data_IF_048334649533
#
_entry.id   IF_048334649533
#
_cell.length_a   1.000
_cell.length_b   1.000
_cell.length_c   1.000
_cell.angle_alpha   90.00
_cell.angle_beta   90.00
_cell.angle_gamma   90.00
#
_symmetry.space_group_name_H-M   'P 1'
#
loop_
_entity.id
_entity.type
_entity.pdbx_description
1 polymer ?
#
# COMPACT_ATOMS: atom_id res chain seq x y z
N UNK A 1 0.17 30.48 23.00
CA UNK A 1 1.11 29.51 22.53
C UNK A 1 -0.25 29.22 21.53
N UNK A 2 -0.05 29.61 20.12
CA UNK A 2 -0.74 28.77 19.11
C UNK A 2 0.05 27.40 19.20
N UNK A 3 -0.95 26.49 19.53
CA UNK A 3 -0.81 25.23 19.63
C UNK A 3 -1.06 24.72 18.03
N UNK A 4 -0.57 24.65 16.31
CA UNK A 4 -1.34 24.50 15.66
C UNK A 4 -0.49 24.35 14.20
N UNK A 5 -1.22 23.10 13.86
CA UNK A 5 -1.42 22.97 12.27
C UNK A 5 -2.02 24.40 11.86
N UNK A 6 -2.70 25.52 12.37
CA UNK A 6 -3.02 26.56 11.88
C UNK A 6 -2.35 26.92 10.10
N UNK A 7 -0.92 26.74 10.15
CA UNK A 7 -0.44 26.91 9.30
C UNK A 7 -1.14 26.24 7.64
N UNK A 8 -1.63 24.95 8.05
CA UNK A 8 -2.53 23.79 6.97
C UNK A 8 -3.90 24.60 6.34
N UNK A 9 -4.30 25.86 7.60
CA UNK A 9 -5.56 26.61 6.93
C UNK A 9 -4.84 27.88 6.04
N UNK A 10 -3.76 28.09 6.15
CA UNK A 10 -3.42 29.54 5.52
C UNK A 10 -2.34 29.32 4.78
N UNK A 11 -1.28 28.40 4.52
CA UNK A 11 -0.10 28.32 3.87
C UNK A 11 -0.76 28.30 2.38
N UNK A 12 0.21 28.63 1.22
CA UNK A 12 -0.08 28.36 0.07
C UNK A 12 -0.57 26.60 0.07
N UNK A 13 -1.33 26.14 -0.99
CA UNK A 13 -1.99 24.91 -1.07
C UNK A 13 -0.94 23.70 -1.72
N UNK A 14 -0.24 24.53 -3.22
CA UNK A 14 0.91 23.67 -3.63
C UNK A 14 2.56 23.49 -2.69
N UNK A 15 2.82 24.59 -2.00
CA UNK A 15 3.94 24.54 -1.13
C UNK A 15 3.40 23.45 0.47
N UNK A 16 1.99 23.67 1.00
CA UNK A 16 1.61 22.20 1.81
C UNK A 16 1.45 21.02 0.95
N UNK A 17 1.28 20.73 -0.06
CA UNK A 17 1.11 19.53 -1.14
C UNK A 17 2.56 18.97 -0.93
N UNK A 18 3.51 19.80 -1.47
CA UNK A 18 4.94 19.48 -1.65
C UNK A 18 5.53 19.00 -0.40
N UNK A 19 5.11 19.77 1.39
CA UNK A 19 5.70 19.26 2.04
C UNK A 19 5.23 18.12 2.90
N UNK A 20 4.08 17.76 2.94
CA UNK A 20 3.34 16.25 3.14
C UNK A 20 3.34 15.31 1.80
N UNK A 21 3.32 15.60 0.95
CA UNK A 21 3.16 14.01 -0.08
C UNK A 21 4.73 13.85 -0.67
N UNK A 22 5.52 14.81 -0.57
CA UNK A 22 6.76 14.49 -1.08
C UNK A 22 7.59 13.66 0.03
N UNK A 23 7.63 13.31 1.01
CA UNK A 23 8.19 13.03 2.51
C UNK A 23 7.12 11.09 2.23
N UNK A 24 5.83 11.63 2.17
CA UNK A 24 5.59 10.14 2.13
C UNK A 24 5.59 9.34 0.57
N UNK A 25 5.71 9.87 -0.21
CA UNK A 25 5.82 9.30 -1.75
C UNK A 25 7.55 8.85 -1.57
N UNK A 26 8.73 9.46 -0.88
CA UNK A 26 9.62 8.86 -0.45
C UNK A 26 9.41 7.64 0.29
N UNK A 27 9.12 7.84 1.49
CA UNK A 27 8.54 6.54 2.65
C UNK A 27 7.99 5.64 1.71
N UNK A 28 7.31 5.52 0.70
CA UNK A 28 6.14 4.49 0.20
C UNK A 28 7.02 3.55 -0.92
N UNK A 29 8.27 4.60 -1.41
CA UNK A 29 8.75 4.35 -2.73
C UNK A 29 10.06 3.24 -2.25
N UNK A 30 10.26 3.86 -0.96
CA UNK A 30 11.64 2.97 -0.32
C UNK A 30 11.10 1.70 0.21
N UNK A 31 10.05 1.73 1.22
CA UNK A 31 9.12 0.51 1.30
C UNK A 31 8.99 -0.70 0.03
N UNK A 32 8.90 0.08 -1.24
CA UNK A 32 8.68 -1.18 -1.81
C UNK A 32 9.74 -1.32 -2.64
N UNK A 33 10.94 -0.44 -2.34
CA UNK A 33 12.52 -0.80 -3.28
C UNK A 33 13.07 -1.38 -2.37
N UNK A 34 12.88 -1.70 -0.74
CA UNK A 34 13.69 -2.69 0.05
C UNK A 34 13.40 -4.08 -0.04
N UNK A 35 12.01 -4.23 0.04
CA UNK A 35 11.42 -5.62 -0.27
C UNK A 35 11.92 -6.10 -1.77
N UNK A 36 11.73 -5.47 -2.92
CA UNK A 36 12.68 -5.81 -3.95
C UNK A 36 14.03 -6.45 -3.58
N UNK A 37 15.06 -5.89 -2.63
CA UNK A 37 16.20 -5.48 -2.38
C UNK A 37 16.63 -7.04 -1.49
N UNK A 38 15.93 -7.12 -0.92
CA UNK A 38 15.66 -8.68 0.20
C UNK A 38 15.40 -9.46 -0.57
N UNK A 39 14.76 -9.58 -1.59
CA UNK A 39 14.27 -10.73 -2.44
C UNK A 39 15.48 -11.19 -3.43
N UNK A 40 16.38 -9.66 -3.60
CA UNK A 40 17.73 -10.21 -4.34
C UNK A 40 18.64 -10.66 -3.80
N UNK A 41 18.98 -10.33 -2.34
CA UNK A 41 19.49 -11.24 -1.60
C UNK A 41 19.24 -12.08 -0.96
N UNK A 42 18.08 -12.83 -0.95
CA UNK A 42 17.65 -14.63 -1.09
C UNK A 42 17.81 -15.10 -2.15
N UNK A 43 17.25 -14.08 -3.34
CA UNK A 43 18.04 -14.62 -4.34
C UNK A 43 19.56 -15.83 -4.89
N UNK A 44 20.09 -14.42 -4.03
CA UNK A 44 21.24 -14.63 -4.53
C UNK A 44 22.19 -15.27 -3.65
N UNK A 45 21.76 -15.70 -2.28
CA UNK A 45 22.16 -17.02 -1.19
C UNK A 45 21.96 -18.56 -1.85
N UNK A 46 23.51 -19.13 -2.42
CA UNK A 46 22.67 -20.25 -2.85
C UNK A 46 22.57 -21.59 -2.18
N UNK A 47 22.94 -21.22 -1.46
CA UNK A 47 22.65 -22.33 -0.43
C UNK A 47 21.31 -22.59 0.11
N UNK A 48 20.35 -21.77 -0.30
CA UNK A 48 19.26 -21.45 0.10
C UNK A 48 18.09 -21.72 -1.73
N UNK A 49 18.89 -21.73 -2.66
CA UNK A 49 18.41 -21.71 -3.74
C UNK A 49 17.17 -21.38 -3.85
N UNK A 50 16.32 -21.95 -5.02
CA UNK A 50 14.66 -21.49 -5.61
C UNK A 50 13.73 -21.00 -3.69
N UNK A 51 13.96 -22.54 -3.21
CA UNK A 51 13.26 -21.97 -1.74
C UNK A 51 13.21 -21.13 -0.87
N UNK A 52 13.84 -20.27 -0.83
CA UNK A 52 14.41 -19.46 -0.08
C UNK A 52 13.23 -18.10 -0.36
N UNK A 53 13.15 -18.23 -2.18
CA UNK A 53 11.91 -17.00 -2.64
C UNK A 53 10.60 -17.74 -2.53
N UNK A 54 10.40 -19.24 -2.73
CA UNK A 54 9.49 -19.51 -2.67
C UNK A 54 8.47 -19.39 -1.11
N UNK A 55 9.56 -19.48 -0.11
CA UNK A 55 9.16 -19.34 1.28
C UNK A 55 8.79 -17.56 1.20
N UNK A 56 9.28 -16.97 0.83
CA UNK A 56 8.93 -15.66 0.87
C UNK A 56 8.02 -14.86 0.40
N UNK A 57 7.28 -15.85 -0.82
CA UNK A 57 6.23 -15.80 -1.68
C UNK A 57 4.73 -16.32 -0.86
N UNK A 58 4.95 -17.54 0.11
CA UNK A 58 4.74 -18.24 0.65
C UNK A 58 3.74 -16.95 1.99
N UNK A 59 4.75 -16.52 2.64
CA UNK A 59 4.76 -15.69 3.33
C UNK A 59 3.89 -14.17 3.62
N UNK A 60 4.33 -13.66 2.42
CA UNK A 60 4.07 -12.22 1.54
C UNK A 60 2.54 -11.92 1.87
N UNK A 61 1.42 -12.95 1.94
CA UNK A 61 0.08 -12.01 2.12
C UNK A 61 0.04 -11.94 3.28
N UNK A 62 1.13 -12.86 4.05
CA UNK A 62 0.20 -13.17 5.60
C UNK A 62 0.91 -11.31 6.00
N UNK A 63 2.00 -11.31 5.87
CA UNK A 63 2.79 -8.88 6.05
C UNK A 63 1.29 -8.63 5.79
N UNK A 64 1.11 -8.57 4.58
CA UNK A 64 0.37 -8.06 3.86
C UNK A 64 -1.33 -7.59 4.51
N UNK A 65 -1.55 -8.72 5.41
CA UNK A 65 -2.98 -8.61 5.97
C UNK A 65 -2.74 -7.67 7.50
N UNK A 66 -1.20 -7.88 7.72
CA UNK A 66 -0.87 -7.31 9.19
C UNK A 66 -0.73 -5.64 8.51
N UNK A 67 -0.36 -5.58 7.46
CA UNK A 67 0.10 -4.34 7.06
C UNK A 67 -1.28 -3.17 6.73
N UNK A 68 -2.73 -4.27 6.08
CA UNK A 68 -3.67 -3.83 6.10
C UNK A 68 -4.86 -3.36 7.32
N UNK A 69 -4.18 -4.06 8.30
CA UNK A 69 -5.02 -3.78 9.58
C UNK A 69 -4.25 -2.57 10.14
N UNK A 70 -3.19 -2.34 9.78
CA UNK A 70 -2.26 -1.46 10.49
C UNK A 70 -2.78 -0.17 9.78
N UNK A 71 -2.65 0.42 8.70
CA UNK A 71 -3.12 1.28 7.56
C UNK A 71 -4.34 1.58 7.94
N UNK A 72 -5.36 0.45 8.06
CA UNK A 72 -6.75 0.89 8.88
C UNK A 72 -6.73 1.37 9.61
N UNK A 73 -6.14 1.68 10.88
CA UNK A 73 -5.95 1.99 12.30
C UNK A 73 -5.57 3.48 11.81
N UNK A 74 -3.82 3.42 11.24
CA UNK A 74 -3.25 4.46 10.90
C UNK A 74 -4.05 5.47 9.67
N UNK A 75 -4.52 5.34 9.15
CA UNK A 75 -5.32 6.43 8.18
C UNK A 75 -6.54 6.90 8.40
N UNK A 76 -7.37 6.40 9.09
CA UNK A 76 -8.30 6.30 9.41
C UNK A 76 -8.33 7.11 10.85
N UNK A 77 -7.31 6.93 11.61
CA UNK A 77 -6.70 8.06 12.80
C UNK A 77 -6.88 9.49 12.16
N UNK A 78 -5.38 9.40 10.83
CA UNK A 78 -5.08 10.66 10.88
C UNK A 78 -5.79 11.20 10.04
N UNK A 79 -7.13 10.39 9.01
CA UNK A 79 -8.04 11.58 8.75
C UNK A 79 -8.82 12.12 10.10
N UNK A 80 -9.08 11.34 10.79
CA UNK A 80 -10.06 11.30 11.92
C UNK A 80 -9.72 12.36 12.80
N UNK A 81 -8.32 12.73 13.39
CA UNK A 81 -7.65 13.86 13.93
C UNK A 81 -7.33 15.26 12.66
N UNK A 82 -7.20 14.72 11.96
CA UNK A 82 -7.14 15.87 10.90
C UNK A 82 -7.75 16.85 10.47
N UNK A 83 -9.45 16.16 10.75
CA UNK A 83 -10.84 17.22 10.82
C UNK A 83 -11.02 17.28 12.02
N UNK A 84 -10.42 17.05 13.33
CA UNK A 84 -10.79 17.25 14.83
C UNK A 84 -10.26 18.59 15.05
N UNK A 85 -8.71 18.47 14.30
CA UNK A 85 -7.92 19.59 14.78
C UNK A 85 -8.19 21.10 13.85
N UNK A 86 -9.04 20.32 12.61
CA UNK A 86 -9.79 21.67 11.69
C UNK A 86 -10.79 22.42 12.42
N UNK A 87 -11.17 21.31 13.93
CA UNK A 87 -12.98 22.23 13.98
C UNK A 87 -12.49 22.38 15.34
N UNK A 88 -10.98 22.44 15.36
CA UNK A 88 -10.78 22.99 17.55
C UNK A 88 -11.06 22.00 17.90
N UNK A 89 -11.30 20.85 17.82
CA UNK A 89 -11.48 19.81 19.14
C UNK A 89 -9.95 18.65 19.04
N UNK A 90 -8.97 19.61 19.54
CA UNK A 90 -7.84 19.18 20.18
C UNK A 90 -7.75 17.95 21.13
N UNK A 91 -8.74 17.88 22.06
CA UNK A 91 -9.25 16.91 23.41
C UNK A 91 -9.37 15.54 22.14
N UNK A 92 -10.07 15.84 21.58
CA UNK A 92 -10.75 14.46 20.81
C UNK A 92 -10.12 13.53 19.60
N UNK A 93 -9.51 14.52 19.22
CA UNK A 93 -7.73 14.25 18.39
C UNK A 93 -6.78 14.02 19.30
N UNK A 94 -6.77 13.75 20.41
CA UNK A 94 -5.93 13.01 21.01
C UNK A 94 -6.28 11.74 21.85
N UNK A 95 -7.89 12.03 22.33
CA UNK A 95 -8.24 10.71 22.59
C UNK A 95 -8.25 9.95 20.85
N UNK A 96 -8.42 9.84 19.95
CA UNK A 96 -8.13 9.25 18.54
C UNK A 96 -6.90 8.64 18.83
N UNK A 97 -5.89 9.43 19.01
CA UNK A 97 -4.57 8.87 18.63
C UNK A 97 -4.58 7.72 19.87
N UNK A 98 -4.97 8.07 21.12
CA UNK A 98 -4.66 7.04 22.27
C UNK A 98 -5.49 5.75 21.89
N UNK A 99 -6.79 5.94 21.32
CA UNK A 99 -7.35 4.51 21.03
C UNK A 99 -6.88 3.98 20.01
N UNK A 100 -6.07 4.65 18.88
CA UNK A 100 -5.14 4.24 17.77
C UNK A 100 -4.22 3.37 17.86
N UNK A 101 -3.73 3.71 19.05
CA UNK A 101 -2.61 3.13 19.88
C UNK A 101 -3.13 2.10 20.48
N UNK A 102 -3.85 1.33 21.31
CA UNK A 102 -4.47 0.56 21.66
C UNK A 102 -5.12 0.00 20.84
N UNK A 103 -6.24 0.16 19.68
CA UNK A 103 -6.48 -0.88 19.24
C UNK A 103 -5.53 -1.49 18.23
N UNK A 104 -4.17 -1.17 17.66
CA UNK A 104 -2.75 -1.29 16.97
C UNK A 104 -2.55 -2.30 17.94
N UNK A 105 -2.30 -2.20 19.15
CA UNK A 105 -1.71 -2.87 19.99
C UNK A 105 -2.55 -4.25 20.51
N UNK A 106 -3.62 -4.03 20.48
CA UNK A 106 -4.73 -5.54 20.80
C UNK A 106 -4.82 -6.02 19.23
N UNK A 107 -4.54 -5.84 18.79
CA UNK A 107 -4.95 -6.12 17.05
C UNK A 107 -3.88 -6.63 16.61
N UNK A 108 -2.33 -6.30 17.09
CA UNK A 108 -1.44 -6.82 16.66
C UNK A 108 -1.21 -8.36 17.62
N UNK A 109 -1.24 -8.13 19.04
CA UNK A 109 -1.12 -9.21 19.96
C UNK A 109 -2.15 -10.35 18.86
N UNK A 110 -3.11 -10.46 18.92
CA UNK A 110 -4.39 -11.09 18.70
C UNK A 110 -3.65 -11.45 17.17
N UNK A 111 -3.40 -11.12 16.28
CA UNK A 111 -2.73 -11.52 15.25
C UNK A 111 -1.24 -12.18 15.46
N UNK A 112 -0.45 -11.94 15.72
CA UNK A 112 0.78 -12.55 16.36
C UNK A 112 0.26 -13.70 16.94
N UNK A 113 -0.92 -14.16 18.01
CA UNK A 113 -1.27 -15.08 18.27
C UNK A 113 -1.67 -16.42 17.49
N UNK A 114 -2.44 -15.61 16.78
CA UNK A 114 -3.71 -16.57 15.68
C UNK A 114 -2.12 -16.71 14.70
N UNK A 115 -0.74 -16.34 14.36
CA UNK A 115 -0.79 -16.82 13.18
C UNK A 115 0.42 -18.01 13.89
N UNK A 116 0.91 -17.70 15.28
CA UNK A 116 1.82 -18.84 15.92
C UNK A 116 0.79 -19.64 16.33
N UNK A 117 -0.52 -19.92 16.81
CA UNK A 117 -0.88 -21.10 17.14
C UNK A 117 -1.84 -22.01 15.30
N UNK A 118 -1.77 -21.07 14.39
CA UNK A 118 -2.05 -21.71 13.30
C UNK A 118 -1.10 -21.49 11.86
N UNK A 119 -0.45 -21.22 12.68
CA UNK A 119 0.70 -21.31 11.94
C UNK A 119 1.49 -22.50 10.49
N UNK A 120 1.27 -23.74 10.77
CA UNK A 120 0.92 -24.68 10.24
C UNK A 120 -0.16 -25.00 8.85
N UNK A 121 -1.64 -24.96 9.18
CA UNK A 121 -2.66 -24.37 8.87
C UNK A 121 -2.76 -23.40 7.83
N UNK A 122 -2.43 -22.14 8.20
CA UNK A 122 -1.90 -21.07 7.36
C UNK A 122 -0.90 -20.86 5.92
N UNK A 123 0.43 -21.66 6.54
CA UNK A 123 1.08 -21.99 5.43
C UNK A 123 0.38 -23.10 4.67
N UNK A 124 0.11 -23.98 4.87
CA UNK A 124 -0.70 -24.98 3.90
C UNK A 124 -1.63 -24.62 3.07
N UNK A 125 -2.46 -23.13 3.83
CA UNK A 125 -3.46 -22.66 2.49
C UNK A 125 -3.12 -21.85 1.54
N UNK A 126 -1.80 -21.11 1.74
CA UNK A 126 -1.05 -20.31 0.90
C UNK A 126 0.10 -21.09 0.08
N UNK A 127 0.41 -22.76 0.24
CA UNK A 127 0.84 -23.19 -0.72
C UNK A 127 2.55 -23.35 -0.24
N UNK A 128 2.32 -23.11 1.06
CA UNK A 128 3.59 -23.65 1.68
C UNK A 128 4.20 -25.17 1.57
N UNK A 129 3.39 -26.22 1.45
CA UNK A 129 3.25 -27.67 1.49
C UNK A 129 3.89 -28.20 -0.06
N UNK A 130 4.04 -27.02 -0.59
CA UNK A 130 4.58 -27.93 -2.14
C UNK A 130 5.41 -28.84 -1.94
N UNK A 131 6.70 -28.41 -1.13
CA UNK A 131 7.46 -29.72 -1.04
C UNK A 131 8.32 -29.45 0.63
N UNK A 132 8.56 -30.20 0.71
CA UNK A 132 8.91 -30.40 2.14
C UNK A 132 10.04 -29.21 2.72
N UNK A 133 11.45 -29.05 1.67
CA UNK A 133 12.36 -27.66 1.95
C UNK A 133 11.51 -26.41 2.05
N UNK A 134 10.96 -26.29 1.01
CA UNK A 134 9.89 -24.84 1.14
C UNK A 134 9.30 -24.66 2.51
N UNK A 135 8.25 -25.64 2.78
CA UNK A 135 7.50 -25.84 4.07
C UNK A 135 8.86 -25.28 4.96
N UNK A 136 9.97 -26.18 4.97
CA UNK A 136 10.85 -25.57 6.34
C UNK A 136 11.05 -24.79 6.28
N UNK A 137 11.57 -23.65 5.68
CA UNK A 137 11.67 -22.35 4.79
C UNK A 137 10.92 -21.21 5.13
N UNK A 138 9.90 -22.12 4.95
CA UNK A 138 8.52 -21.07 5.23
C UNK A 138 8.06 -20.61 6.83
N UNK A 139 8.20 -22.14 7.58
CA UNK A 139 8.05 -22.33 9.02
C UNK A 139 8.72 -21.45 9.22
N UNK A 140 10.14 -21.23 9.15
CA UNK A 140 11.33 -20.84 9.75
C UNK A 140 10.80 -19.30 9.69
N UNK A 141 11.18 -18.74 8.27
CA UNK A 141 10.54 -17.70 7.91
C UNK A 141 9.44 -16.77 8.64
N UNK A 142 8.07 -17.45 8.97
CA UNK A 142 6.77 -17.43 9.20
C UNK A 142 7.13 -16.98 10.53
N UNK A 143 7.49 -17.73 11.36
CA UNK A 143 7.80 -17.79 12.91
C UNK A 143 8.76 -16.44 13.27
N UNK A 144 9.72 -16.08 12.84
CA UNK A 144 10.80 -15.26 13.04
C UNK A 144 9.79 -14.13 12.58
N UNK A 145 9.49 -13.86 11.21
CA UNK A 145 8.69 -12.22 11.21
C UNK A 145 6.94 -11.71 11.56
N UNK A 146 6.39 -13.59 12.56
CA UNK A 146 5.54 -12.79 13.02
C UNK A 146 5.51 -12.59 14.28
N UNK A 147 7.04 -12.70 15.00
CA UNK A 147 7.42 -12.22 16.56
C UNK A 147 7.63 -10.93 16.21
N UNK A 148 7.88 -10.19 14.98
CA UNK A 148 7.78 -8.97 14.65
C UNK A 148 6.90 -8.02 14.19
N UNK A 149 5.73 -8.81 14.03
CA UNK A 149 4.34 -8.27 14.05
C UNK A 149 3.70 -7.18 14.48
N UNK A 150 3.32 -7.28 16.17
CA UNK A 150 3.64 -5.90 16.88
C UNK A 150 4.07 -4.61 16.41
N UNK A 151 5.52 -4.75 16.22
CA UNK A 151 6.21 -3.61 15.45
C UNK A 151 6.21 -3.27 14.70
N UNK A 152 6.36 -4.23 13.77
CA UNK A 152 5.57 -3.87 12.45
C UNK A 152 4.52 -2.83 12.08
N UNK A 153 3.24 -3.71 12.76
CA UNK A 153 2.10 -3.16 12.41
C UNK A 153 1.92 -1.36 13.46
N UNK A 154 2.38 -1.66 14.44
CA UNK A 154 2.69 0.34 15.26
C UNK A 154 3.51 0.86 14.34
N UNK A 155 4.56 0.39 13.80
CA UNK A 155 5.45 1.41 13.27
C UNK A 155 5.04 2.05 11.77
N UNK A 156 3.91 0.78 11.00
CA UNK A 156 2.79 1.66 9.90
C UNK A 156 1.49 2.45 10.25
N UNK A 157 1.09 1.80 11.65
CA UNK A 157 0.27 3.04 12.42
C UNK A 157 0.48 4.24 12.47
N UNK A 158 1.76 4.37 12.96
CA UNK A 158 1.96 5.75 13.40
C UNK A 158 2.54 6.60 12.15
N UNK A 159 2.94 6.37 11.30
CA UNK A 159 3.46 6.84 10.11
C UNK A 159 3.11 8.06 9.61
N UNK A 160 1.33 7.32 9.71
CA UNK A 160 -0.05 8.61 9.29
C UNK A 160 0.06 9.48 10.54
N UNK A 161 -0.22 9.25 11.57
CA UNK A 161 -0.13 9.27 13.00
C UNK A 161 0.77 10.78 12.98
N UNK A 162 1.95 10.13 12.64
CA UNK A 162 2.97 11.60 12.69
C UNK A 162 2.31 12.61 11.57
N UNK A 163 2.20 12.44 10.95
CA UNK A 163 1.51 13.16 9.79
C UNK A 163 1.20 13.75 9.85
N UNK A 164 -0.34 13.75 11.37
CA UNK A 164 -1.44 14.57 11.72
C UNK A 164 -1.08 15.39 12.23
N UNK A 165 -0.29 15.12 12.98
CA UNK A 165 0.47 15.87 14.44
C UNK A 165 1.74 17.23 13.80
N UNK A 166 1.40 17.26 12.30
CA UNK A 166 2.23 18.27 12.08
C UNK A 166 3.95 17.71 11.17
N UNK A 167 4.23 16.62 11.74
CA UNK A 167 6.07 16.22 11.02
C UNK A 167 5.55 15.10 9.96
N UNK A 168 5.73 14.85 8.95
CA UNK A 168 5.23 14.76 7.80
C UNK A 168 7.31 14.34 7.49
N UNK A 169 7.91 15.11 7.57
CA UNK A 169 9.70 14.56 7.64
C UNK A 169 9.81 13.70 8.47
N UNK A 170 9.55 13.40 9.38
CA UNK A 170 9.90 12.34 10.54
C UNK A 170 9.19 11.20 10.33
N UNK A 171 7.74 11.36 9.85
CA UNK A 171 7.28 10.13 9.24
C UNK A 171 7.87 9.52 8.19
N UNK A 172 9.14 10.59 7.55
CA UNK A 172 9.48 9.77 6.57
C UNK A 172 11.43 9.34 6.80
N UNK A 173 11.51 10.33 7.88
CA UNK A 173 12.83 9.69 8.74
C UNK A 173 12.91 8.29 9.38
N UNK A 174 11.92 8.00 10.33
CA UNK A 174 12.15 6.52 10.47
C UNK A 174 11.50 5.57 9.98
N UNK A 175 11.16 5.77 9.41
CA UNK A 175 10.84 5.03 7.90
C UNK A 175 11.93 4.71 7.35
N UNK A 176 12.86 5.56 6.73
CA UNK A 176 14.05 5.05 6.47
C UNK A 176 15.18 4.31 7.08
N UNK A 177 15.12 4.71 8.90
CA UNK A 177 15.95 3.79 9.34
C UNK A 177 15.78 2.75 9.46
N UNK A 178 14.58 2.52 9.10
CA UNK A 178 14.47 0.75 9.51
C UNK A 178 14.79 0.27 8.23
N UNK A 179 14.24 0.55 6.81
CA UNK A 179 14.71 0.08 5.88
C UNK A 179 16.26 0.58 5.37
N UNK A 180 16.83 1.33 5.93
CA UNK A 180 18.21 1.03 6.07
C UNK A 180 18.75 0.01 6.13
N UNK A 181 18.77 -0.04 7.91
CA UNK A 181 18.99 -0.63 8.60
C UNK A 181 19.24 -2.70 7.83
N UNK A 182 18.07 -2.88 7.49
CA UNK A 182 17.15 -4.04 6.84
C UNK A 182 18.21 -4.48 5.88
N UNK A 183 18.57 -3.17 5.00
CA UNK A 183 19.43 -3.59 3.57
C UNK A 183 21.00 -3.65 4.33
N UNK A 184 21.25 -3.15 5.41
CA UNK A 184 22.52 -3.91 5.71
C UNK A 184 22.77 -4.79 6.22
N UNK A 185 21.69 -5.19 7.53
CA UNK A 185 21.63 -6.67 7.95
C UNK A 185 21.90 -7.36 6.97
N UNK A 186 20.54 -7.67 6.11
CA UNK A 186 20.57 -8.72 5.08
C UNK A 186 21.49 -9.40 4.66
N UNK A 187 22.71 -8.45 4.25
CA UNK A 187 23.98 -9.30 3.53
C UNK A 187 24.52 -10.04 4.40
N UNK A 188 24.59 -9.25 6.04
CA UNK A 188 25.35 -9.80 7.00
C UNK A 188 24.72 -11.40 7.95
N UNK A 189 23.62 -10.86 7.45
CA UNK A 189 23.19 -12.36 8.48
C UNK A 189 22.95 -13.66 7.16
N UNK A 190 22.36 -13.34 6.11
CA UNK A 190 22.39 -13.97 4.98
C UNK A 190 23.49 -14.64 4.40
N UNK A 191 24.45 -13.71 4.22
CA UNK A 191 26.07 -14.50 3.23
C UNK A 191 27.12 -14.41 4.57
N UNK A 192 27.02 -13.43 5.69
CA UNK A 192 28.09 -13.56 6.55
C UNK A 192 27.63 -14.74 7.59
N UNK A 193 26.73 -14.53 8.07
CA UNK A 193 26.36 -15.70 9.12
C UNK A 193 25.64 -16.86 8.66
N UNK A 194 25.19 -16.85 7.58
CA UNK A 194 24.66 -17.83 6.81
C UNK A 194 23.60 -18.41 7.48
N UNK A 195 22.45 -17.34 8.38
CA UNK A 195 21.60 -17.88 9.11
C UNK A 195 20.02 -18.25 7.74
N UNK A 196 20.37 -18.16 6.72
CA UNK A 196 18.75 -17.99 5.70
C UNK A 196 18.13 -17.75 6.15
N UNK A 197 17.15 -18.70 5.51
CA UNK A 197 15.47 -17.31 6.01
C UNK A 197 15.00 -16.82 7.15
N UNK A 198 15.91 -17.10 8.59
CA UNK A 198 16.32 -16.90 9.88
C UNK A 198 16.95 -15.85 9.83
N UNK A 199 17.79 -15.27 9.01
CA UNK A 199 18.95 -14.27 8.96
C UNK A 199 18.02 -13.02 8.20
N UNK A 200 17.17 -13.65 6.94
CA UNK A 200 16.32 -12.28 6.24
C UNK A 200 15.59 -12.17 7.53
N UNK A 201 14.36 -12.97 7.87
CA UNK A 201 13.68 -12.64 9.24
C UNK A 201 14.12 -11.44 9.89
N UNK A 202 15.13 -12.00 10.76
CA UNK A 202 15.86 -11.25 11.99
C UNK A 202 16.22 -10.13 11.43
N UNK A 203 16.79 -9.88 10.35
CA UNK A 203 17.28 -8.62 9.85
C UNK A 203 16.15 -7.80 9.65
N UNK A 204 14.97 -8.11 9.45
CA UNK A 204 13.37 -7.18 9.12
C UNK A 204 12.72 -6.97 10.19
N UNK A 205 13.14 -7.83 11.18
CA UNK A 205 12.31 -7.38 12.86
C UNK A 205 13.31 -6.76 13.22
N UNK A 206 14.69 -6.53 13.11
CA UNK A 206 15.62 -5.36 13.95
C UNK A 206 15.36 -3.96 13.18
N UNK A 207 14.90 -4.08 11.83
CA UNK A 207 14.54 -2.90 11.29
C UNK A 207 13.01 -2.50 11.97
N UNK A 208 12.42 -3.02 11.92
CA UNK A 208 11.01 -2.91 12.81
C UNK A 208 10.61 -2.34 13.76
N UNK A 209 11.83 -3.26 14.85
CA UNK A 209 11.93 -2.38 16.44
C UNK A 209 12.45 -1.16 16.20
N UNK A 210 13.49 -1.17 15.72
CA UNK A 210 14.35 0.63 15.41
C UNK A 210 13.28 1.39 14.80
N UNK A 211 12.09 0.53 14.02
CA UNK A 211 10.89 1.73 13.57
C UNK A 211 10.09 2.08 14.66
N UNK A 212 9.99 1.14 15.34
CA UNK A 212 8.81 1.30 16.61
C UNK A 212 9.08 2.06 17.54
N UNK A 213 10.64 1.94 17.79
CA UNK A 213 11.29 2.54 18.92
C UNK A 213 11.01 3.97 18.20
N UNK A 214 11.35 4.16 17.56
CA UNK A 214 11.34 5.60 16.91
C UNK A 214 10.02 6.23 17.11
N UNK A 215 8.80 5.23 16.93
CA UNK A 215 7.88 5.72 16.70
C UNK A 215 7.21 5.85 18.06
N UNK A 216 7.16 5.22 19.10
CA UNK A 216 7.04 5.24 20.77
C UNK A 216 7.97 6.70 21.37
N UNK A 217 9.09 6.52 20.61
CA UNK A 217 9.73 8.12 21.12
C UNK A 217 9.09 9.06 21.05
N UNK A 218 8.48 9.40 19.18
CA UNK A 218 7.50 10.42 18.74
C UNK A 218 6.59 10.21 20.05
N UNK A 219 5.36 9.35 19.98
CA UNK A 219 4.61 9.08 20.68
C UNK A 219 4.88 10.28 22.05
N UNK A 220 5.63 10.12 22.46
CA UNK A 220 5.71 10.70 24.41
C UNK A 220 6.38 12.09 24.10
N UNK A 221 6.60 12.91 22.77
CA UNK A 221 6.96 13.80 22.67
C UNK A 221 6.37 14.65 21.49
N UNK A 222 5.17 13.92 21.05
CA UNK A 222 3.91 14.87 20.76
C UNK A 222 3.90 16.34 20.48
N UNK A 223 3.57 17.17 19.39
CA UNK A 223 3.60 18.29 20.07
C UNK A 223 2.30 19.20 20.34
N UNK A 224 1.30 18.24 19.34
CA UNK A 224 0.09 18.65 19.05
C UNK A 224 -0.97 17.42 19.91
N UNK A 225 -0.52 16.25 19.55
CA UNK A 225 -1.59 15.66 19.79
C UNK A 225 -1.36 14.48 20.98
N UNK A 226 -0.26 14.82 21.30
CA UNK A 226 -0.13 13.70 22.55
C UNK A 226 -0.72 13.27 23.08
N UNK A 227 -1.08 11.92 23.59
CA UNK A 227 -2.20 11.47 24.45
C UNK A 227 -1.80 11.82 25.37
N UNK A 228 -2.97 11.82 26.87
CA UNK A 228 -2.92 11.93 28.06
C UNK A 228 -3.27 10.74 28.40
N UNK A 229 -3.15 9.81 30.09
CA UNK A 229 -3.46 8.68 30.57
C UNK A 229 -4.97 8.33 30.30
N UNK A 230 -5.74 9.45 30.31
CA UNK A 230 -7.35 9.46 29.68
C UNK A 230 -7.68 8.82 28.63
N UNK A 231 -7.02 8.93 27.73
CA UNK A 231 -6.96 9.13 26.30
C UNK A 231 -6.70 7.89 25.68
N UNK A 232 -6.22 7.10 26.64
CA UNK A 232 -6.07 5.69 26.12
C UNK A 232 -7.13 4.24 26.66
N UNK A 233 -8.30 5.10 27.02
CA UNK A 233 -9.41 4.50 27.22
C UNK A 233 -10.29 4.74 26.00
N UNK A 234 -10.76 2.85 25.37
CA UNK A 234 -11.22 2.85 24.53
C UNK A 234 -13.08 3.72 24.06
N UNK A 235 -13.26 4.44 23.68
CA UNK A 235 -14.35 4.75 23.01
C UNK A 235 -15.01 4.47 21.71
N UNK A 236 -16.36 3.85 21.86
CA UNK A 236 -16.82 2.74 20.57
C UNK A 236 -17.24 3.76 19.48
N UNK A 237 -17.34 4.99 19.77
CA UNK A 237 -17.62 5.84 18.80
C UNK A 237 -16.27 5.93 17.79
N UNK A 238 -15.45 6.83 18.56
CA UNK A 238 -14.39 6.72 18.41
C UNK A 238 -13.76 5.94 17.94
N UNK A 239 -13.57 4.72 18.08
CA UNK A 239 -13.28 3.49 17.39
C UNK A 239 -13.76 2.94 16.27
N UNK A 240 -15.22 3.28 15.95
CA UNK A 240 -15.61 3.02 14.91
C UNK A 240 -15.73 3.94 14.03
N UNK A 241 -15.65 4.85 14.38
CA UNK A 241 -15.17 6.09 13.31
C UNK A 241 -13.97 5.67 12.51
N UNK A 242 -13.23 5.42 13.65
CA UNK A 242 -11.46 5.68 12.92
C UNK A 242 -11.37 4.06 11.87
N UNK A 243 -11.81 3.50 12.51
CA UNK A 243 -11.96 2.06 11.34
C UNK A 243 -12.96 1.78 10.25
N UNK A 244 -13.99 3.13 10.17
CA UNK A 244 -14.48 3.48 9.04
C UNK A 244 -14.49 4.42 8.13
N UNK A 245 -13.14 4.61 8.67
CA UNK A 245 -12.13 6.43 7.84
C UNK A 245 -11.32 5.11 7.01
N UNK A 246 -10.68 4.31 8.12
CA UNK A 246 -9.41 3.49 7.66
C UNK A 246 -9.68 2.16 6.31
N UNK A 247 -11.43 2.14 6.54
CA UNK A 247 -11.53 0.44 5.90
C UNK A 247 -11.31 0.81 3.87
N UNK A 248 -11.29 1.98 3.34
CA UNK A 248 -10.70 2.74 2.14
C UNK A 248 -9.13 1.74 1.82
N UNK A 249 -8.27 1.84 3.06
CA UNK A 249 -7.14 1.86 2.95
C UNK A 249 -6.55 0.01 3.22
N UNK A 250 -8.00 -0.24 4.01
CA UNK A 250 -8.01 -1.85 4.60
C UNK A 250 -8.09 -2.26 3.16
N UNK A 251 -9.08 -2.29 2.34
CA UNK A 251 -9.51 -3.11 1.13
C UNK A 251 -8.52 -2.92 0.07
N UNK A 252 -7.57 -1.71 -0.28
CA UNK A 252 -6.82 -1.19 -1.12
C UNK A 252 -5.87 -2.24 -0.67
N UNK A 253 -5.43 -2.39 0.50
CA UNK A 253 -4.37 -3.35 0.78
C UNK A 253 -4.77 -5.29 0.09
N UNK A 254 -5.86 -5.31 1.36
CA UNK A 254 -6.59 -6.98 1.16
C UNK A 254 -6.85 -7.36 -0.66
N UNK A 255 -7.23 -5.69 -1.51
CA UNK A 255 -7.70 -6.57 -2.49
C UNK A 255 -6.10 -6.59 -3.34
N UNK A 256 -4.92 -5.89 -3.10
CA UNK A 256 -3.80 -6.54 -3.76
C UNK A 256 -3.39 -8.04 -3.44
N UNK A 257 -3.78 -8.59 -2.62
CA UNK A 257 -3.68 -9.94 -2.25
C UNK A 257 -4.79 -11.00 -3.36
N UNK A 258 -5.68 -10.60 -2.85
CA UNK A 258 -7.09 -11.23 -3.66
C UNK A 258 -6.48 -11.05 -5.43
N UNK A 259 -6.46 -9.91 -5.78
CA UNK A 259 -6.36 -9.57 -6.89
C UNK A 259 -4.77 -10.30 -7.97
N UNK A 260 -4.14 -10.45 -6.74
CA UNK A 260 -2.92 -11.47 -7.48
C UNK A 260 -2.82 -13.09 -7.53
N UNK A 261 -3.26 -13.57 -6.72
CA UNK A 261 -3.83 -14.71 -6.75
C UNK A 261 -4.91 -15.09 -7.80
N UNK A 262 -6.03 -14.12 -7.91
CA UNK A 262 -6.50 -14.54 -9.09
C UNK A 262 -6.06 -14.39 -10.29
N UNK A 263 -5.15 -13.01 -10.83
CA UNK A 263 -4.30 -12.91 -11.95
C UNK A 263 -3.15 -14.66 -11.70
N UNK A 264 -2.45 -14.90 -10.89
CA UNK A 264 -1.52 -15.95 -11.49
C UNK A 264 -2.66 -17.49 -11.76
N UNK A 265 -3.48 -17.56 -10.93
CA UNK A 265 -4.47 -19.00 -11.21
C UNK A 265 -5.18 -18.63 -12.66
N UNK A 266 -5.42 -17.67 -12.86
CA UNK A 266 -5.64 -17.60 -14.90
C UNK A 266 -4.51 -17.50 -15.35
N UNK A 267 -3.34 -16.85 -15.02
CA UNK A 267 -2.44 -17.03 -16.17
C UNK A 267 -1.94 -18.34 -16.32
N UNK A 268 -2.16 -19.41 -15.10
CA UNK A 268 -1.48 -20.64 -15.11
C UNK A 268 -2.52 -21.46 -15.97
N UNK A 269 -3.59 -21.45 -15.42
CA UNK A 269 -5.22 -21.87 -15.98
C UNK A 269 -4.92 -21.73 -17.50
N UNK A 270 -4.98 -20.65 -18.16
CA UNK A 270 -5.14 -20.21 -19.79
C UNK A 270 -3.90 -20.19 -20.41
N UNK A 271 -2.63 -19.88 -19.90
CA UNK A 271 -1.48 -19.70 -20.60
C UNK A 271 -1.07 -21.59 -20.55
N UNK A 272 -1.53 -22.52 -19.97
CA UNK A 272 -1.15 -23.72 -20.19
C UNK A 272 -2.32 -24.30 -21.67
N UNK A 273 -3.59 -23.43 -21.75
CA UNK A 273 -4.33 -23.47 -22.98
C UNK A 273 -3.74 -23.00 -24.45
N UNK A 274 -3.03 -21.94 -24.16
CA UNK A 274 -2.07 -21.02 -25.44
C UNK A 274 -1.09 -22.27 -25.77
N UNK A 275 -1.92 -21.65 -27.20
CA UNK A 275 -0.52 -22.23 -28.39
C UNK A 275 0.95 -22.40 -28.34
N UNK A 276 1.35 -21.08 -27.82
CA UNK A 276 2.95 -21.04 -27.66
C UNK A 276 3.04 -21.18 -26.51
N UNK A 277 2.71 -20.94 -25.32
CA UNK A 277 2.53 -21.09 -23.72
C UNK A 277 2.35 -22.10 -22.74
N UNK A 278 1.31 -23.00 -23.83
CA UNK A 278 1.00 -24.39 -23.44
C UNK A 278 2.64 -25.49 -23.46
N UNK A 279 3.69 -24.76 -24.41
CA UNK A 279 4.65 -25.76 -24.30
C UNK A 279 5.60 -25.51 -23.58
N UNK A 280 5.77 -26.78 -22.96
CA UNK A 280 6.87 -26.96 -21.42
C UNK A 280 7.93 -25.88 -21.60
N UNK A 281 8.23 -25.89 -22.63
CA UNK A 281 9.83 -25.22 -23.02
C UNK A 281 9.50 -23.26 -22.62
N UNK A 282 8.37 -23.32 -22.91
CA UNK A 282 7.66 -21.37 -22.80
C UNK A 282 6.52 -20.76 -21.44
N UNK A 283 6.18 -22.25 -20.89
CA UNK A 283 5.19 -22.42 -20.11
C UNK A 283 5.11 -21.34 -18.96
N UNK A 284 6.58 -20.94 -18.20
CA UNK A 284 6.98 -19.73 -17.12
C UNK A 284 7.16 -18.44 -17.61
N UNK A 285 6.98 -18.04 -18.89
CA UNK A 285 6.69 -16.60 -19.81
C UNK A 285 5.94 -15.94 -19.29
N UNK A 286 4.23 -16.46 -19.20
CA UNK A 286 3.32 -15.24 -18.34
C UNK A 286 3.54 -15.28 -17.55
N UNK A 287 3.76 -16.00 -16.43
CA UNK A 287 3.72 -15.25 -15.24
C UNK A 287 5.22 -14.55 -14.62
N UNK A 288 6.15 -14.53 -15.21
CA UNK A 288 7.42 -13.87 -15.17
C UNK A 288 7.13 -12.85 -15.96
N UNK A 289 6.36 -12.49 -17.03
CA UNK A 289 6.11 -11.21 -17.76
C UNK A 289 4.84 -10.31 -16.60
N UNK A 290 3.95 -10.93 -16.57
CA UNK A 290 3.25 -10.62 -15.85
C UNK A 290 3.52 -9.88 -14.54
N UNK A 291 4.25 -10.76 -13.62
CA UNK A 291 5.51 -10.09 -12.51
C UNK A 291 6.14 -8.94 -12.58
N UNK A 292 6.46 -8.75 -13.89
CA UNK A 292 8.02 -7.09 -13.93
C UNK A 292 6.76 -6.18 -14.26
N UNK A 293 5.44 -6.45 -15.34
CA UNK A 293 4.82 -5.21 -15.34
C UNK A 293 3.68 -4.94 -13.95
N UNK A 294 3.59 -5.79 -12.94
CA UNK A 294 3.31 -5.49 -11.67
C UNK A 294 4.11 -5.27 -10.85
N UNK A 295 5.62 -5.25 -11.17
CA UNK A 295 6.53 -4.37 -10.44
C UNK A 295 6.46 -3.14 -10.64
N UNK A 296 6.52 -2.66 -11.96
CA UNK A 296 6.26 -1.38 -12.46
C UNK A 296 4.95 -0.75 -12.48
N UNK A 297 3.93 -1.30 -12.20
CA UNK A 297 2.87 -0.37 -11.53
C UNK A 297 2.78 -0.54 -10.32
N UNK A 298 3.13 -1.26 -9.41
CA UNK A 298 3.66 -0.96 -8.19
C UNK A 298 4.29 0.09 -7.67
N UNK A 299 5.53 0.32 -8.38
CA UNK A 299 6.06 1.63 -8.24
C UNK A 299 5.43 2.90 -8.70
N UNK A 300 4.58 2.84 -9.44
CA UNK A 300 3.72 3.86 -9.55
C UNK A 300 2.76 4.15 -8.68
N UNK A 301 2.06 3.46 -8.44
CA UNK A 301 0.87 3.18 -7.09
C UNK A 301 1.72 4.04 -5.86
N UNK A 302 2.57 3.55 -5.60
CA UNK A 302 3.41 3.92 -4.37
C UNK A 302 3.35 5.81 -4.55
N UNK A 303 3.87 5.85 -5.27
CA UNK A 303 4.06 7.27 -5.92
C UNK A 303 2.44 8.17 -6.15
N UNK A 304 1.52 7.54 -6.38
CA UNK A 304 0.11 7.86 -6.41
C UNK A 304 -0.36 7.47 -5.09
N UNK A 305 -0.22 7.18 -4.10
CA UNK A 305 -0.75 6.49 -2.84
C UNK A 305 0.08 7.75 -1.98
N UNK A 306 1.30 7.63 -2.13
CA UNK A 306 2.19 8.46 -1.29
C UNK A 306 1.56 10.06 -1.44
N UNK A 307 1.36 10.80 -2.63
CA UNK A 307 0.94 11.64 -3.03
C UNK A 307 -0.46 12.09 -2.25
N UNK A 308 -1.75 11.48 -2.35
CA UNK A 308 -2.75 11.69 -2.03
C UNK A 308 -3.04 11.39 -0.47
N UNK A 309 -2.09 10.45 -0.32
CA UNK A 309 -2.39 9.59 1.87
C UNK A 309 -1.55 10.96 2.40
N UNK A 310 -0.47 11.31 1.91
CA UNK A 310 0.45 12.52 2.55
C UNK A 310 -0.30 13.80 2.78
N UNK A 311 -1.41 14.09 1.84
CA UNK A 311 -2.20 14.73 1.55
C UNK A 311 -3.45 14.83 2.87
N UNK A 312 -3.74 13.81 3.06
CA UNK A 312 -4.89 13.25 4.20
C UNK A 312 -4.70 14.41 5.41
N UNK A 313 -4.06 14.59 6.33
CA UNK A 313 -3.61 16.10 6.97
C UNK A 313 -4.44 17.56 6.32
N UNK A 314 -3.88 17.68 5.42
CA UNK A 314 -4.41 18.71 4.73
C UNK A 314 -5.87 19.36 4.59
N UNK A 315 -6.12 18.56 3.51
CA UNK A 315 -7.53 18.19 3.08
C UNK A 315 -7.96 17.94 4.75
N UNK A 316 -8.22 16.87 5.72
CA UNK A 316 -8.69 16.82 6.85
C UNK A 316 -9.01 17.93 7.51
N UNK A 317 -7.93 18.87 7.70
CA UNK A 317 -7.98 19.63 8.65
C UNK A 317 -8.84 20.95 8.06
N UNK A 318 -8.80 21.39 6.72
CA UNK A 318 -9.09 22.55 5.65
C UNK A 318 -10.67 22.05 5.63
N UNK A 319 -11.34 20.41 5.65
CA UNK A 319 -12.59 20.21 6.02
C UNK A 319 -13.28 20.23 7.31
N UNK A 320 -12.25 20.69 8.07
CA UNK A 320 -12.76 20.05 9.80
C UNK A 320 -13.03 21.91 9.76
N UNK A 321 -11.81 22.69 9.21
CA UNK A 321 -11.53 24.17 9.19
C UNK A 321 -13.09 25.03 8.41
N UNK A 322 -14.04 24.11 7.78
CA UNK A 322 -14.79 24.85 7.09
C UNK A 322 -14.48 25.69 5.68
N UNK A 323 -13.34 25.20 5.41
CA UNK A 323 -12.18 26.03 4.19
C UNK A 323 -13.32 25.36 2.83
N UNK A 324 -13.68 25.51 2.42
CA UNK A 324 -14.57 24.49 0.92
C UNK A 324 -13.71 24.76 -0.04
N UNK A 325 -13.28 25.86 0.14
CA UNK A 325 -12.03 26.90 -1.44
C UNK A 325 -10.90 26.32 -1.57
N UNK A 326 -10.27 25.90 -0.22
CA UNK A 326 -8.73 25.42 -0.10
C UNK A 326 -8.67 23.95 -0.14
N UNK A 327 -10.21 23.57 0.28
CA UNK A 327 -10.32 21.95 -0.28
C UNK A 327 -10.74 21.92 -1.63
N UNK A 328 -11.69 22.11 -2.44
CA UNK A 328 -12.20 22.36 -3.93
C UNK A 328 -10.15 22.89 -4.39
N UNK A 329 -9.70 23.28 -4.19
CA UNK A 329 -8.07 23.83 -4.69
C UNK A 329 -7.01 22.53 -4.51
N UNK A 330 -7.28 21.91 -3.62
CA UNK A 330 -6.11 20.66 -3.04
C UNK A 330 -6.94 19.68 -3.90
N UNK A 331 -8.05 19.56 -4.08
CA UNK A 331 -8.73 18.14 -5.09
C UNK A 331 -8.56 18.43 -6.08
N UNK A 332 -8.32 19.84 -7.16
CA UNK A 332 -7.89 19.52 -8.45
C UNK A 332 -6.75 19.57 -8.49
N UNK A 333 -5.70 20.17 -8.16
CA UNK A 333 -4.11 19.99 -7.72
C UNK A 333 -3.94 19.11 -7.48
N UNK A 334 -4.32 17.74 -6.92
CA UNK A 334 -4.63 16.53 -6.80
C UNK A 334 -4.51 15.67 -7.74
N UNK A 335 -5.61 15.86 -8.54
CA UNK A 335 -6.16 15.16 -9.69
C UNK A 335 -5.32 15.30 -10.83
N UNK A 336 -4.55 17.02 -10.90
CA UNK A 336 -3.65 17.23 -11.97
C UNK A 336 -2.40 16.38 -12.11
N UNK A 337 -1.69 16.64 -10.64
CA UNK A 337 -0.66 15.99 -10.31
C UNK A 337 -0.85 14.57 -10.48
N UNK A 338 -1.76 13.76 -9.72
CA UNK A 338 -2.12 12.33 -10.52
C UNK A 338 -2.35 11.92 -11.55
N UNK A 339 -2.70 12.66 -12.17
CA UNK A 339 -3.68 12.51 -14.04
C UNK A 339 -1.63 12.46 -14.27
N UNK A 340 -0.92 13.49 -13.89
CA UNK A 340 0.61 13.90 -14.54
C UNK A 340 1.28 12.61 -14.79
N UNK A 341 0.99 12.35 -13.41
CA UNK A 341 1.79 10.99 -13.14
C UNK A 341 1.59 9.53 -13.67
N UNK A 342 0.23 9.81 -14.02
CA UNK A 342 -0.21 8.79 -14.84
C UNK A 342 0.03 8.77 -16.15
N UNK A 343 0.17 9.55 -16.56
CA UNK A 343 0.62 10.44 -18.10
C UNK A 343 1.81 9.94 -18.30
N UNK A 344 2.48 10.39 -17.39
CA UNK A 344 4.35 9.64 -17.69
C UNK A 344 4.43 8.65 -17.47
N UNK A 345 3.50 7.65 -16.50
CA UNK A 345 3.64 6.36 -17.05
C UNK A 345 3.22 5.55 -18.17
N UNK A 346 2.14 5.90 -18.53
CA UNK A 346 1.39 6.11 -20.06
C UNK A 346 2.76 6.02 -21.05
N UNK A 347 3.31 7.37 -21.08
CA UNK A 347 4.50 7.50 -22.19
C UNK A 347 5.30 6.31 -22.18
N UNK A 348 5.77 5.88 -20.48
CA UNK A 348 6.67 5.02 -20.58
C UNK A 348 6.42 3.65 -21.11
N UNK A 349 5.23 3.22 -20.41
CA UNK A 349 5.05 1.76 -21.26
C UNK A 349 4.78 1.78 -22.82
N UNK A 350 4.34 3.05 -23.27
CA UNK A 350 3.91 2.65 -24.50
C UNK A 350 5.03 2.89 -25.66
N UNK A 351 5.98 4.18 -25.41
CA UNK A 351 7.09 4.15 -26.23
C UNK A 351 8.69 3.58 -25.47
N UNK A 352 8.71 3.36 -24.46
CA UNK A 352 9.91 2.57 -24.19
C UNK A 352 9.75 1.12 -23.29
N UNK A 353 9.08 0.29 -23.96
CA UNK A 353 8.46 -1.09 -23.17
C UNK A 353 9.83 -1.85 -23.43
N UNK A 354 10.56 -1.77 -24.11
CA UNK A 354 11.76 -2.52 -24.23
C UNK A 354 12.35 -2.08 -23.41
N UNK A 355 12.93 -0.92 -22.40
CA UNK A 355 13.23 -0.32 -21.75
C UNK A 355 13.30 -0.91 -20.68
N UNK A 356 11.93 -1.03 -20.50
CA UNK A 356 11.07 -1.39 -19.30
C UNK A 356 11.31 -2.89 -18.89
N UNK A 357 11.48 -3.55 -20.16
CA UNK A 357 11.88 -5.04 -19.84
C UNK A 357 13.10 -5.51 -19.55
N UNK A 358 14.08 -4.94 -20.40
CA UNK A 358 15.75 -4.38 -19.79
C UNK A 358 16.19 -4.30 -18.49
N UNK A 359 15.39 -3.35 -17.87
CA UNK A 359 15.21 -3.41 -16.42
C UNK A 359 15.12 -3.81 -15.44
N UNK A 360 13.61 -4.21 -15.62
CA UNK A 360 12.64 -5.30 -14.67
C UNK A 360 12.48 -6.76 -15.24
N UNK A 361 13.11 -7.16 -15.45
CA UNK A 361 13.13 -8.32 -16.79
C UNK A 361 14.50 -8.97 -16.98
N UNK A 362 14.55 -10.17 -17.70
CA UNK A 362 15.77 -10.14 -19.05
C UNK A 362 15.50 -10.22 -20.18
N UNK A 363 16.36 -9.60 -20.72
CA UNK A 363 16.56 -8.78 -21.81
C UNK A 363 16.48 -10.28 -22.61
N UNK A 364 17.65 -11.02 -22.68
CA UNK A 364 18.07 -12.22 -23.22
C UNK A 364 17.50 -13.00 -23.83
N UNK A 365 15.52 -13.23 -23.31
CA UNK A 365 14.77 -14.56 -23.31
C UNK A 365 14.55 -14.37 -24.73
N UNK A 366 13.55 -15.65 -25.23
CA UNK A 366 12.74 -15.99 -26.69
C UNK A 366 11.84 -14.47 -27.04
N UNK A 367 12.07 -14.47 -28.08
CA UNK A 367 10.99 -13.44 -29.00
C UNK A 367 9.50 -14.09 -28.30
N UNK A 368 9.13 -14.64 -28.18
CA UNK A 368 7.99 -14.87 -27.51
C UNK A 368 7.57 -13.81 -26.24
N UNK A 369 8.84 -14.27 -25.40
CA UNK A 369 8.88 -13.51 -24.18
C UNK A 369 8.74 -12.28 -24.11
N UNK A 370 9.81 -11.46 -25.21
CA UNK A 370 9.35 -10.21 -25.80
C UNK A 370 8.36 -9.46 -25.99
N UNK A 371 7.60 -10.46 -26.94
CA UNK A 371 6.61 -9.95 -27.64
C UNK A 371 5.41 -10.14 -26.39
N UNK A 372 5.27 -10.93 -25.77
CA UNK A 372 4.23 -11.12 -24.95
C UNK A 372 4.58 -9.73 -23.56
N UNK A 373 5.58 -9.73 -23.56
CA UNK A 373 6.47 -8.56 -22.39
C UNK A 373 5.37 -7.01 -23.16
N UNK A 374 6.20 -7.08 -24.17
CA UNK A 374 5.60 -4.99 -24.71
C UNK A 374 3.92 -5.37 -24.99
N UNK A 375 3.51 -6.09 -25.33
CA UNK A 375 2.04 -6.59 -24.91
C UNK A 375 1.19 -6.15 -24.09
N UNK A 376 2.16 -7.32 -23.04
CA UNK A 376 1.26 -6.78 -21.32
C UNK A 376 1.83 -5.37 -20.97
N UNK A 377 2.52 -4.97 -21.20
CA UNK A 377 2.76 -3.60 -20.84
C UNK A 377 2.15 -2.63 -21.64
N UNK A 378 2.05 -2.21 -22.66
CA UNK A 378 0.83 -1.76 -23.37
C UNK A 378 -0.51 -2.04 -23.01
N UNK A 379 -1.17 -3.16 -22.58
CA UNK A 379 -2.16 -3.42 -22.98
C UNK A 379 -2.54 -3.06 -21.39
N UNK A 380 -2.27 -3.99 -20.42
CA UNK A 380 -2.54 -4.12 -19.41
C UNK A 380 -2.67 -2.61 -18.00
N UNK A 381 -1.03 -1.74 -18.71
CA UNK A 381 -1.18 -0.43 -18.48
C UNK A 381 -1.79 0.67 -19.00
N UNK A 382 -2.65 0.56 -20.32
CA UNK A 382 -3.38 1.49 -20.92
C UNK A 382 -3.88 2.60 -20.51
N UNK A 383 -4.72 2.33 -19.19
CA UNK A 383 -5.52 2.96 -18.67
C UNK A 383 -5.18 3.32 -17.13
N UNK A 384 -3.52 3.79 -17.18
CA UNK A 384 -2.78 3.86 -16.04
C UNK A 384 -3.38 5.49 -15.23
N UNK A 385 -3.73 6.29 -16.35
CA UNK A 385 -4.01 7.88 -15.75
C UNK A 385 -5.81 7.39 -15.15
N UNK A 386 -6.23 6.55 -15.18
CA UNK A 386 -7.38 6.21 -14.92
C UNK A 386 -7.27 5.85 -13.53
N UNK A 387 -6.38 4.65 -13.58
CA UNK A 387 -6.10 4.08 -12.24
C UNK A 387 -5.59 4.91 -11.56
N UNK A 388 -4.73 6.03 -11.36
CA UNK A 388 -3.86 7.27 -10.55
C UNK A 388 -5.16 8.13 -10.51
N UNK A 389 -6.02 8.65 -11.16
CA UNK A 389 -7.39 9.11 -10.86
C UNK A 389 -7.77 8.71 -9.94
N UNK A 390 -8.76 7.29 -10.21
CA UNK A 390 -9.53 6.56 -9.29
C UNK A 390 -9.04 6.28 -7.88
N UNK A 391 -7.45 6.08 -7.85
CA UNK A 391 -6.76 6.12 -6.47
C UNK A 391 -6.93 7.16 -5.90
N UNK A 392 -6.61 8.63 -6.11
CA UNK A 392 -6.98 9.66 -5.75
C UNK A 392 -7.83 10.05 -5.63
N UNK A 393 -9.24 9.80 -6.36
CA UNK A 393 -10.68 10.18 -5.59
C UNK A 393 -10.77 10.01 -4.45
N UNK A 394 -10.65 7.78 -3.97
CA UNK A 394 -10.96 7.14 -3.09
C UNK A 394 -10.39 8.01 -1.92
N UNK A 395 -9.11 8.15 -2.01
CA UNK A 395 -8.37 8.29 -0.82
C UNK A 395 -8.69 10.24 -0.10
N UNK A 396 -8.68 10.80 -1.35
CA UNK A 396 -9.46 12.11 -1.02
C UNK A 396 -10.81 12.10 -0.44
N UNK A 397 -11.48 11.26 -0.72
CA UNK A 397 -12.76 11.41 -0.10
C UNK A 397 -12.61 10.63 1.12
N UNK A 398 -11.99 9.99 1.57
CA UNK A 398 -11.48 9.62 3.10
C UNK A 398 -10.92 10.63 3.91
N UNK A 399 -10.09 11.42 3.30
CA UNK A 399 -9.60 12.53 3.88
C UNK A 399 -10.36 13.48 4.37
N UNK A 400 -11.63 13.84 3.42
CA UNK A 400 -12.90 14.65 3.45
C UNK A 400 -13.51 13.87 4.49
N UNK A 401 -13.91 13.23 5.26
CA UNK A 401 -14.22 11.87 6.32
C UNK A 401 -15.73 11.43 5.68
N UNK A 402 -15.60 11.13 4.25
CA UNK A 402 -16.74 10.54 3.59
C UNK A 402 -16.78 8.70 3.61
N UNK A 403 -16.49 8.31 4.44
CA UNK A 403 -16.08 7.24 4.63
C UNK A 403 -16.76 6.26 3.83
N UNK A 404 -18.34 6.30 3.98
CA UNK A 404 -19.55 5.66 2.88
C UNK A 404 -19.07 5.22 1.63
N UNK A 405 -18.88 6.48 0.82
CA UNK A 405 -18.38 6.68 -0.49
C UNK A 405 -17.15 6.28 -0.85
N UNK A 406 -16.24 6.79 0.36
CA UNK A 406 -14.78 6.12 0.04
C UNK A 406 -14.53 4.86 -0.38
N UNK A 407 -15.58 4.22 1.16
CA UNK A 407 -14.86 2.61 0.96
C UNK A 407 -15.78 1.84 -0.39
N UNK A 408 -16.92 2.69 -0.43
CA UNK A 408 -17.85 2.22 -1.96
C UNK A 408 -16.90 2.24 -3.59
N UNK A 409 -16.07 3.27 -3.22
CA UNK A 409 -15.39 3.80 -4.24
C UNK A 409 -14.46 2.21 -4.35
N UNK A 410 -13.94 2.20 -3.49
CA UNK A 410 -13.33 1.46 -3.12
C UNK A 410 -13.13 0.07 -3.30
N UNK A 411 -14.21 -0.39 -2.55
CA UNK A 411 -14.93 -1.77 -2.93
C UNK A 411 -14.80 -2.30 -4.43
N UNK A 412 -15.59 -1.07 -4.88
CA UNK A 412 -15.94 -1.52 -6.15
C UNK A 412 -14.58 -1.46 -7.57
N UNK A 413 -13.92 -1.00 -7.25
CA UNK A 413 -12.49 -0.69 -8.08
C UNK A 413 -11.89 -1.82 -7.65
N UNK A 414 -11.63 -2.05 -6.20
CA UNK A 414 -10.00 -3.17 -5.85
C UNK A 414 -11.19 -4.48 -5.95
N UNK A 415 -12.49 -4.72 -5.47
CA UNK A 415 -12.70 -5.84 -5.56
C UNK A 415 -13.60 -6.74 -6.37
N UNK A 416 -14.90 -5.82 -6.79
CA UNK A 416 -16.35 -5.66 -7.56
C UNK A 416 -15.66 -5.89 -9.28
N UNK A 417 -14.62 -4.86 -9.63
CA UNK A 417 -14.16 -4.45 -11.06
C UNK A 417 -12.69 -5.84 -10.93
N UNK A 418 -11.98 -5.13 -10.20
CA UNK A 418 -10.48 -5.75 -9.91
C UNK A 418 -10.13 -7.06 -9.90
N UNK A 419 -11.15 -7.74 -9.00
CA UNK A 419 -10.98 -9.66 -8.93
C UNK A 419 -11.74 -9.89 -9.89
N UNK A 420 -12.85 -9.84 -10.12
CA UNK A 420 -14.15 -9.91 -10.87
C UNK A 420 -13.43 -9.54 -12.11
N UNK A 421 -12.97 -8.77 -13.04
CA UNK A 421 -12.43 -8.99 -14.10
C UNK A 421 -11.25 -9.92 -14.46
N UNK A 422 -10.61 -9.68 -13.58
CA UNK A 422 -9.08 -10.97 -13.21
C UNK A 422 -9.47 -12.39 -13.51
N UNK A 423 -10.78 -13.10 -12.84
CA UNK A 423 -11.48 -14.25 -13.28
C UNK A 423 -12.69 -14.12 -14.16
N UNK A 424 -13.14 -13.37 -14.70
CA UNK A 424 -13.75 -13.36 -15.67
C UNK A 424 -13.50 -13.02 -16.86
N UNK A 425 -12.52 -12.02 -17.51
CA UNK A 425 -12.60 -11.80 -19.40
C UNK A 425 -11.72 -13.01 -19.37
N UNK A 426 -10.85 -13.39 -18.96
CA UNK A 426 -9.93 -15.17 -19.62
C UNK A 426 -10.85 -15.96 -19.71
N UNK A 427 -12.39 -15.87 -19.33
CA UNK A 427 -13.30 -16.86 -20.11
C UNK A 427 -13.42 -17.04 -21.33
N UNK A 428 -13.44 -15.37 -21.95
CA UNK A 428 -13.54 -15.02 -23.36
C UNK A 428 -13.09 -14.80 -24.04
N UNK A 429 -11.24 -14.16 -23.54
CA UNK A 429 -10.75 -13.69 -23.99
C UNK A 429 -9.08 -14.72 -24.12
N UNK A 430 -9.65 -16.01 -22.93
CA UNK A 430 -7.81 -16.96 -23.10
C UNK A 430 -7.21 -15.69 -22.17
N UNK A 431 -5.84 -15.84 -22.10
CA UNK A 431 -4.98 -15.51 -21.46
C UNK A 431 -4.85 -14.09 -21.60
N UNK A 432 -5.20 -13.71 -22.89
CA UNK A 432 -5.17 -11.84 -23.23
C UNK A 432 -6.55 -11.19 -22.15
N UNK A 433 -7.08 -12.09 -21.56
CA UNK A 433 -8.36 -11.65 -20.43
C UNK A 433 -7.69 -11.09 -19.51
N UNK A 434 -6.83 -11.62 -19.05
CA UNK A 434 -5.78 -11.24 -17.77
C UNK A 434 -5.30 -9.49 -18.01
N UNK A 435 -4.88 -9.47 -19.47
CA UNK A 435 -4.06 -7.90 -19.73
C UNK A 435 -5.19 -7.27 -19.94
N UNK A 436 -6.74 -7.73 -20.00
CA UNK A 436 -7.91 -6.56 -20.39
C UNK A 436 -8.76 -6.13 -18.77
N UNK A 437 -8.42 -6.86 -18.12
CA UNK A 437 -8.81 -6.92 -16.31
C UNK A 437 -8.61 -5.51 -15.84
N UNK A 438 -7.56 -5.53 -15.82
CA UNK A 438 -7.18 -3.85 -15.02
C UNK A 438 -7.52 -2.47 -16.12
N UNK A 439 -7.62 -2.29 -17.52
CA UNK A 439 -8.15 -1.53 -18.14
C UNK A 439 -9.54 -1.50 -17.82
N UNK A 440 -10.41 -2.35 -18.17
CA UNK A 440 -11.57 -2.42 -18.03
C UNK A 440 -12.39 -1.88 -16.72
N UNK A 441 -11.48 -2.37 -15.66
CA UNK A 441 -11.84 -2.05 -13.67
C UNK A 441 -11.80 -0.52 -14.32
N UNK A 442 -10.51 -0.26 -14.36
CA UNK A 442 -10.42 1.45 -13.96
C UNK A 442 -11.31 2.02 -15.01
N UNK A 443 -11.41 1.62 -16.35
CA UNK A 443 -12.99 2.56 -17.01
C UNK A 443 -13.74 2.34 -16.26
N UNK A 444 -14.49 1.65 -16.01
CA UNK A 444 -15.88 1.08 -14.90
C UNK A 444 -15.86 2.05 -14.37
N UNK A 445 -14.65 1.73 -13.34
CA UNK A 445 -14.49 2.58 -11.82
C UNK A 445 -14.32 4.03 -12.38
N UNK A 446 -13.75 4.72 -13.29
CA UNK A 446 -13.76 6.23 -13.35
C UNK A 446 -15.06 6.50 -14.22
N UNK A 447 -16.13 5.93 -14.31
CA UNK A 447 -17.51 6.31 -14.50
C UNK A 447 -18.12 7.14 -13.25
N UNK A 448 -18.22 5.90 -12.17
CA UNK A 448 -18.81 6.12 -11.11
C UNK A 448 -17.98 7.27 -10.26
N UNK A 449 -16.35 6.78 -10.35
CA UNK A 449 -15.33 8.22 -9.90
C UNK A 449 -15.98 9.71 -10.46
N UNK A 450 -16.46 9.52 -12.05
CA UNK A 450 -16.04 10.99 -12.13
C UNK A 450 -17.87 11.58 -11.98
N UNK A 451 -18.54 10.59 -11.63
CA UNK A 451 -19.67 11.22 -10.77
C UNK A 451 -19.73 11.57 -9.31
N UNK A 452 -18.75 11.10 -8.94
CA UNK A 452 -18.39 11.36 -7.48
C UNK A 452 -17.59 12.75 -7.04
N UNK A 453 -16.84 12.68 -8.27
CA UNK A 453 -15.73 14.26 -8.92
C UNK A 453 -17.23 15.14 -8.87
N UNK A 454 -17.30 14.69 -10.06
CA UNK A 454 -18.51 16.42 -10.13
C UNK A 454 -19.42 16.77 -9.22
N UNK A 455 -19.96 15.86 -8.14
CA UNK A 455 -20.91 15.69 -6.53
C UNK A 455 -19.70 16.68 -5.65
N UNK A 456 -18.42 16.45 -5.68
CA UNK A 456 -17.92 16.98 -4.69
C UNK A 456 -17.60 18.24 -5.04
N UNK A 457 -17.23 18.49 -6.32
CA UNK A 457 -17.25 19.91 -6.76
C UNK A 457 -18.13 20.80 -6.59
N UNK A 458 -19.66 20.27 -6.49
CA UNK A 458 -20.89 20.69 -7.05
C UNK A 458 -20.91 21.36 -5.39
N UNK A 459 -20.59 20.39 -4.23
CA UNK A 459 -21.43 20.63 -2.64
C UNK A 459 -20.02 21.24 -2.35
N UNK A 460 -18.97 21.36 -2.93
CA UNK A 460 -17.67 22.53 -2.44
C UNK A 460 -17.86 23.72 -2.89
N UNK A 461 -18.61 23.90 -3.92
CA UNK A 461 -19.05 25.23 -4.56
C UNK A 461 -20.08 25.84 -3.82
N UNK A 462 -21.09 25.28 -3.67
CA UNK A 462 -21.86 25.33 -2.69
C UNK A 462 -22.58 26.18 -1.61
N UNK A 463 -21.06 25.06 -0.80
CA UNK A 463 -20.55 25.48 0.29
C UNK A 463 -19.56 26.83 0.81
N UNK A 464 -19.10 27.43 0.08
CA UNK A 464 -18.24 28.43 -0.72
C UNK A 464 -19.20 29.55 -0.65
N UNK A 465 -20.17 29.59 -1.03
CA UNK A 465 -21.15 30.68 -1.27
C UNK A 465 -21.87 31.30 -0.31
N UNK A 466 -21.51 30.53 0.94
CA UNK A 466 -22.00 30.79 2.32
C UNK A 466 -21.11 31.63 3.31
#
# INVERSE_FOLDING_TARGET
MESSNQFLGTERIGKLMQKYAIPCIISLLVGALYNIVDQIFIANASYLGSYGNAANTVVFPLTVVALAIAVMIGDGCCAFVSISLGQNEVPKAKRSVGNAVVMCLVSSIVLTALYLIFADTILAMFGGTVNAETYHHSQEYFFYITLGVPFYMFGQAMNPIIRADGNPRFAMIFTLAGAALNIILDPIFIFGFRWGMMGAAVATVIGQLVTAALAVWYLLHMKIIRPEKGDYRLKGSICGRTLTLGMTSFLSQISLVAAMAAINNMIRKYGALDAVFGQEQYAQIPMAVVGIVMKFFQIVISIVVGMAAGCIPVVGFNMGAKKPTRVKELFTKLLLAEATVGAVALVLVELLPWQLIALFGSANESVYYTDFAVKSFRIYLCMIILACVNKACFIFLQAMGKAAESTALSMVREVVFGVGFALLLPRFFGLDGVLYSMPMSDILTFLIAGYLICKTYRELSTKGEV
#
